data_IF_808441587937
#
_entry.id   IF_808441587937
#
_cell.length_a   1.000
_cell.length_b   1.000
_cell.length_c   1.000
_cell.angle_alpha   90.00
_cell.angle_beta   90.00
_cell.angle_gamma   90.00
#
_symmetry.space_group_name_H-M   'P 1'
#
loop_
_entity.id
_entity.type
_entity.pdbx_description
1 polymer ?
#
# COMPACT_ATOMS: atom_id res chain seq x y z
N UNK A 1 26.21 11.40 2.13
CA UNK A 1 25.33 11.52 0.84
C UNK A 1 24.00 10.68 1.28
N UNK A 2 23.22 11.62 1.21
CA UNK A 2 21.56 10.97 1.14
C UNK A 2 21.74 10.22 -0.21
N UNK A 3 21.78 8.69 0.20
CA UNK A 3 21.16 7.62 -1.13
C UNK A 3 19.58 8.24 -1.71
N UNK A 4 19.83 8.69 -2.69
CA UNK A 4 18.44 8.63 -3.91
C UNK A 4 18.23 7.47 -4.02
N UNK A 5 17.25 6.78 -3.20
CA UNK A 5 16.54 5.71 -3.75
C UNK A 5 15.92 5.64 -4.93
N UNK A 6 16.13 5.02 -5.98
CA UNK A 6 15.96 5.19 -7.67
C UNK A 6 14.16 4.85 -7.14
N UNK A 7 13.46 5.83 -8.29
CA UNK A 7 11.75 5.37 -8.35
C UNK A 7 11.79 3.73 -8.66
N UNK A 8 11.59 3.24 -7.16
CA UNK A 8 12.02 2.10 -6.89
C UNK A 8 10.88 1.18 -7.29
N UNK A 9 11.19 0.11 -8.47
CA UNK A 9 10.23 -0.70 -9.07
C UNK A 9 9.64 -1.66 -7.66
N UNK A 10 8.13 -1.42 -7.62
CA UNK A 10 6.97 -1.41 -7.01
C UNK A 10 6.94 -2.99 -7.19
N UNK A 11 7.36 -3.54 -6.34
CA UNK A 11 7.42 -5.24 -6.69
C UNK A 11 7.21 -5.83 -5.00
N UNK A 12 6.76 -6.99 -5.54
CA UNK A 12 6.89 -8.17 -3.84
C UNK A 12 7.64 -8.60 -2.99
N UNK A 13 7.87 -7.98 -1.99
CA UNK A 13 9.06 -8.12 -1.08
C UNK A 13 9.14 -9.75 -0.52
N UNK A 14 9.67 -10.82 -1.66
CA UNK A 14 9.04 -12.10 -1.00
C UNK A 14 10.34 -12.64 0.29
N UNK A 15 11.05 -11.94 0.96
CA UNK A 15 11.96 -12.27 2.05
C UNK A 15 10.89 -11.50 2.89
N UNK A 16 10.56 -10.46 2.90
CA UNK A 16 9.68 -9.64 3.95
C UNK A 16 8.55 -10.88 4.62
N UNK A 17 8.02 -11.32 3.08
CA UNK A 17 6.31 -12.14 3.33
C UNK A 17 7.06 -13.39 4.00
N UNK A 18 8.09 -14.47 3.48
CA UNK A 18 8.81 -15.63 4.18
C UNK A 18 8.97 -15.64 5.78
N UNK A 19 9.26 -14.04 6.06
CA UNK A 19 9.91 -13.84 7.17
C UNK A 19 8.93 -13.25 8.34
N UNK A 20 7.83 -12.66 7.79
CA UNK A 20 6.53 -12.19 8.47
C UNK A 20 5.44 -13.53 8.71
N UNK A 21 5.15 -14.22 7.99
CA UNK A 21 4.38 -15.62 7.79
C UNK A 21 5.92 -16.69 8.07
N UNK A 22 6.63 -17.10 8.42
CA UNK A 22 7.44 -17.62 8.43
C UNK A 22 7.71 -19.09 7.90
N UNK A 23 7.16 -18.80 6.43
CA UNK A 23 6.92 -19.64 5.27
C UNK A 23 5.98 -20.06 4.63
N UNK A 24 5.48 -20.26 5.97
CA UNK A 24 3.77 -20.67 5.49
C UNK A 24 3.11 -20.11 4.68
N UNK A 25 3.02 -20.91 3.63
CA UNK A 25 2.21 -20.80 2.17
C UNK A 25 0.82 -20.25 2.11
N UNK A 26 0.17 -21.53 3.41
CA UNK A 26 -1.18 -21.13 3.53
C UNK A 26 -1.72 -19.91 4.52
N UNK A 27 -0.84 -19.43 4.91
CA UNK A 27 -0.89 -18.01 5.89
C UNK A 27 -0.48 -16.73 4.76
N UNK A 28 0.40 -17.21 3.86
CA UNK A 28 0.67 -16.07 2.86
C UNK A 28 -0.71 -16.40 1.70
N UNK A 29 -1.24 -17.27 1.22
CA UNK A 29 -2.73 -17.32 0.71
C UNK A 29 -3.69 -16.48 1.66
N UNK A 30 -4.03 -16.30 2.46
CA UNK A 30 -4.61 -16.37 3.05
C UNK A 30 -4.92 -14.90 3.19
N UNK A 31 -3.72 -13.73 3.22
CA UNK A 31 -3.14 -12.78 3.51
C UNK A 31 -3.19 -11.98 2.39
N UNK A 32 -3.06 -13.07 1.71
CA UNK A 32 -3.20 -12.04 -0.48
C UNK A 32 -4.73 -12.26 -0.50
N UNK A 33 -5.82 -13.38 -0.22
CA UNK A 33 -7.14 -13.21 -0.49
C UNK A 33 -7.79 -12.41 0.64
N UNK A 34 -7.45 -11.63 1.62
CA UNK A 34 -8.15 -11.18 2.38
C UNK A 34 -7.41 -9.77 1.97
N UNK A 35 -6.46 -9.10 1.47
CA UNK A 35 -6.30 -7.82 1.15
C UNK A 35 -7.04 -7.62 -0.16
N UNK A 36 -6.77 -8.33 -1.32
CA UNK A 36 -7.02 -8.24 -2.50
C UNK A 36 -8.74 -8.88 -2.11
N UNK A 37 -9.22 -8.64 -1.59
CA UNK A 37 -10.85 -8.75 -1.49
C UNK A 37 -11.52 -7.98 -0.03
N UNK A 38 -10.86 -7.75 0.52
CA UNK A 38 -11.41 -6.63 1.61
C UNK A 38 -11.14 -5.81 2.36
N UNK A 39 -9.34 -5.32 1.68
CA UNK A 39 -8.56 -4.32 1.81
C UNK A 39 -8.57 -3.31 0.70
N UNK A 40 -8.40 -3.88 -0.38
CA UNK A 40 -7.98 -3.35 -2.08
C UNK A 40 -9.50 -2.70 -2.24
N UNK A 41 -10.66 -2.89 -2.17
CA UNK A 41 -12.17 -1.40 -1.67
C UNK A 41 -11.64 -0.42 -1.09
N UNK A 42 -10.92 -0.59 -0.26
CA UNK A 42 -10.97 0.59 0.66
C UNK A 42 -9.97 2.13 0.57
N UNK A 43 -9.18 1.34 -0.50
CA UNK A 43 -8.24 2.37 -1.29
C UNK A 43 -9.60 3.53 -2.33
N UNK A 44 -10.39 3.13 -2.75
CA UNK A 44 -11.59 3.89 -3.40
C UNK A 44 -12.53 5.02 -2.22
N UNK A 45 -12.05 4.63 -1.04
CA UNK A 45 -12.48 5.43 -0.10
C UNK A 45 -11.47 6.49 0.28
N UNK A 46 -10.36 5.96 0.39
CA UNK A 46 -9.24 6.87 0.66
C UNK A 46 -9.04 7.89 -0.51
N UNK A 47 -9.13 7.44 -1.72
CA UNK A 47 -9.52 8.15 -2.89
C UNK A 47 -10.37 9.60 -3.18
N UNK A 48 -11.93 9.00 -2.36
CA UNK A 48 -12.79 9.83 -2.26
C UNK A 48 -12.29 11.09 -1.44
N UNK A 49 -11.92 10.68 -0.01
CA UNK A 49 -11.64 11.49 0.77
C UNK A 49 -10.65 12.48 -0.02
N UNK A 50 -9.28 12.06 -0.58
CA UNK A 50 -8.90 13.12 -1.19
C UNK A 50 -8.89 13.79 -1.86
N UNK A 51 -10.04 13.38 -2.73
CA UNK A 51 -10.97 14.06 -4.01
C UNK A 51 -11.71 15.36 -3.27
N UNK A 52 -12.40 15.28 -2.02
CA UNK A 52 -13.07 15.83 -0.83
C UNK A 52 -12.04 16.98 -0.12
N UNK A 53 -10.70 16.39 0.07
CA UNK A 53 -9.95 17.38 1.32
C UNK A 53 -10.33 17.24 1.88
N UNK A 54 -10.80 15.60 2.63
CA UNK A 54 -10.89 15.51 4.15
C UNK A 54 -9.87 14.91 4.53
N UNK A 55 -8.65 15.59 4.59
CA UNK A 55 -7.64 14.96 5.26
C UNK A 55 -7.72 14.32 6.60
N UNK A 56 -8.42 14.68 7.53
CA UNK A 56 -8.47 14.03 8.86
C UNK A 56 -9.10 12.52 8.59
N UNK A 57 -10.14 12.42 7.56
CA UNK A 57 -10.62 11.08 7.04
C UNK A 57 -9.08 10.45 6.62
N UNK A 58 -8.94 10.62 5.90
CA UNK A 58 -7.46 10.15 4.60
C UNK A 58 -6.53 9.60 5.41
N UNK A 59 -6.17 10.54 6.72
CA UNK A 59 -5.15 10.03 7.70
C UNK A 59 -5.39 8.81 8.25
N UNK A 60 -6.84 8.70 9.13
CA UNK A 60 -7.01 7.87 9.37
C UNK A 60 -7.65 6.07 8.77
N UNK A 61 -8.05 6.54 7.69
CA UNK A 61 -7.99 5.74 6.42
C UNK A 61 -6.86 4.70 6.23
N UNK A 62 -6.04 6.11 5.46
CA UNK A 62 -4.62 5.15 5.56
C UNK A 62 -3.69 4.42 7.07
N UNK A 63 -4.24 4.85 8.25
CA UNK A 63 -3.38 4.77 9.24
C UNK A 63 -3.86 3.01 9.47
N UNK A 64 -5.25 2.60 8.92
CA UNK A 64 -5.79 1.68 9.03
C UNK A 64 -5.12 -0.06 7.37
N UNK A 65 -5.16 1.33 6.62
CA UNK A 65 -4.69 0.09 5.32
C UNK A 65 -2.88 0.40 5.48
N UNK A 66 -2.34 0.95 6.13
CA UNK A 66 -0.60 0.89 6.05
C UNK A 66 0.02 -0.59 6.36
N UNK A 67 -0.93 -0.83 7.69
CA UNK A 67 -0.04 -2.78 8.12
C UNK A 67 -0.74 -3.59 7.38
N UNK A 68 -1.51 -3.51 6.49
CA UNK A 68 -1.84 -4.04 5.29
C UNK A 68 -0.95 -4.70 4.16
N UNK A 69 -0.72 -3.62 3.49
CA UNK A 69 0.22 -3.43 2.38
C UNK A 69 1.31 -3.71 3.06
N UNK A 70 1.72 -3.60 3.87
CA UNK A 70 2.45 -4.25 4.76
C UNK A 70 2.93 -6.09 4.43
N UNK A 71 1.62 -6.19 5.50
CA UNK A 71 1.18 -7.80 5.22
C UNK A 71 1.57 -8.30 4.13
N UNK A 72 1.17 -8.01 2.98
CA UNK A 72 1.57 -8.67 1.60
C UNK A 72 2.62 -8.24 1.39
N UNK A 73 3.06 -7.49 1.67
CA UNK A 73 5.51 -7.64 1.02
C UNK A 73 5.45 -6.53 0.54
N UNK A 74 4.45 -5.40 -0.01
CA UNK A 74 4.57 -4.17 -0.37
C UNK A 74 5.23 -3.31 -0.05
N UNK A 75 6.28 -3.42 0.62
CA UNK A 75 7.17 -2.74 1.45
C UNK A 75 7.59 -1.41 1.03
N UNK A 76 7.51 -0.86 -0.38
CA UNK A 76 8.23 0.09 -1.12
C UNK A 76 6.81 1.16 -0.63
N UNK A 77 5.38 0.55 -0.82
CA UNK A 77 4.11 1.04 -0.91
C UNK A 77 3.74 1.15 0.37
N UNK A 78 4.18 0.23 1.52
CA UNK A 78 3.77 0.68 2.93
C UNK A 78 4.58 1.98 3.44
N UNK A 79 5.70 2.59 3.02
CA UNK A 79 6.62 3.51 3.24
C UNK A 79 6.20 4.62 2.42
N UNK A 80 5.62 5.01 0.74
CA UNK A 80 4.85 5.82 0.60
C UNK A 80 3.57 6.08 1.10
N UNK A 81 2.62 4.64 1.59
CA UNK A 81 1.66 5.14 2.00
C UNK A 81 1.60 5.95 3.33
N UNK A 82 2.80 5.13 4.40
CA UNK A 82 2.88 5.85 5.82
C UNK A 82 3.41 7.21 5.71
N UNK A 83 4.31 8.02 4.47
CA UNK A 83 4.44 9.35 4.09
C UNK A 83 3.30 10.02 3.69
N UNK A 84 2.46 9.29 3.36
CA UNK A 84 0.72 10.29 2.89
C UNK A 84 0.03 10.44 4.08
N UNK A 85 -0.09 9.61 5.37
CA UNK A 85 -0.44 9.57 5.72
C UNK A 85 -0.14 10.47 7.12
N UNK A 86 1.23 10.48 6.93
CA UNK A 86 1.54 11.92 8.16
C UNK A 86 1.36 12.99 7.27
N UNK A 87 1.71 12.90 5.97
CA UNK A 87 1.35 14.58 5.19
C UNK A 87 0.06 15.01 5.57
N UNK A 88 -1.08 13.86 5.27
CA UNK A 88 -2.28 14.34 6.22
C UNK A 88 -2.25 14.91 6.98
N UNK A 89 -1.92 14.63 8.20
CA UNK A 89 -2.04 14.43 9.72
C UNK A 89 -1.44 15.71 9.98
N UNK A 90 -0.45 16.90 9.32
CA UNK A 90 0.53 17.34 9.89
C UNK A 90 0.56 18.68 9.07
N UNK A 91 0.61 18.53 7.69
CA UNK A 91 0.70 19.59 6.93
C UNK A 91 0.10 19.34 5.40
N UNK A 92 -1.30 18.86 4.90
CA UNK A 92 -1.76 18.64 4.24
C UNK A 92 -1.67 20.16 3.02
N UNK A 93 -0.92 19.93 1.71
CA UNK A 93 -1.27 20.84 1.03
C UNK A 93 -2.32 20.02 -0.38
N UNK A 94 -3.09 20.32 -0.54
CA UNK A 94 -3.91 19.81 -2.01
C UNK A 94 -3.01 19.44 -2.86
N UNK A 95 -1.92 20.60 -3.42
CA UNK A 95 -1.00 19.66 -4.32
C UNK A 95 -0.62 18.78 -4.58
N UNK A 96 0.21 19.08 -3.16
CA UNK A 96 1.40 17.74 -2.67
C UNK A 96 0.43 16.52 -2.16
N UNK A 97 -0.55 16.37 -1.67
CA UNK A 97 -1.59 15.18 -1.18
C UNK A 97 -1.71 14.67 -2.74
N UNK A 98 -2.38 15.52 -3.91
CA UNK A 98 -2.63 14.81 -4.91
C UNK A 98 -1.48 13.93 -5.72
N UNK A 99 -0.40 14.52 -5.79
CA UNK A 99 0.98 14.35 -6.02
C UNK A 99 1.53 13.27 -5.50
N UNK A 100 1.68 12.79 -4.36
CA UNK A 100 1.85 11.75 -3.29
C UNK A 100 0.92 10.40 -3.78
N UNK A 101 -0.57 11.19 -3.57
CA UNK A 101 -1.66 10.33 -3.78
C UNK A 101 -1.91 9.69 -5.34
N UNK A 102 -1.08 10.36 -6.62
CA UNK A 102 -1.14 9.64 -7.87
C UNK A 102 -0.09 8.58 -7.94
N UNK A 103 1.36 9.42 -7.08
CA UNK A 103 2.15 8.05 -7.25
C UNK A 103 2.11 7.27 -6.42
N UNK A 104 1.28 6.96 -5.10
CA UNK A 104 1.05 5.96 -4.57
C UNK A 104 0.46 4.81 -5.23
N UNK A 105 -0.92 5.28 -5.85
CA UNK A 105 -2.09 5.07 -6.69
C UNK A 105 -1.58 3.95 -8.15
N UNK A 106 -0.52 4.73 -8.79
CA UNK A 106 0.18 4.22 -9.73
C UNK A 106 0.99 2.97 -9.76
N UNK A 107 2.03 3.16 -8.32
CA UNK A 107 2.77 1.60 -8.02
C UNK A 107 1.48 0.79 -7.54
N UNK A 108 0.64 1.01 -6.91
CA UNK A 108 -0.52 -0.26 -6.14
C UNK A 108 -1.48 -0.34 -7.51
N UNK A 109 -1.74 -0.12 -9.02
CA UNK A 109 -2.05 -0.32 -9.82
C UNK A 109 -1.37 -1.63 -10.77
N UNK A 110 0.25 -1.36 -10.41
CA UNK A 110 0.88 -2.12 -11.22
C UNK A 110 1.39 -3.25 -9.95
N UNK A 111 1.56 -3.24 -8.88
CA UNK A 111 1.29 -4.27 -7.67
C UNK A 111 0.19 -5.51 -8.33
N UNK A 112 -0.91 -4.80 -7.94
CA UNK A 112 -1.89 -5.39 -7.96
C UNK A 112 -1.73 -6.69 -8.60
N UNK A 113 -2.21 -6.65 -9.90
CA UNK A 113 -2.10 -7.66 -10.75
C UNK A 113 -0.69 -8.68 -10.68
N UNK A 114 0.58 -8.47 -9.76
CA UNK A 114 1.14 -9.52 -9.87
C UNK A 114 0.72 -9.92 -7.90
N UNK A 115 0.42 -9.48 -7.14
CA UNK A 115 -0.35 -10.19 -6.13
C UNK A 115 -1.22 -11.18 -6.60
N UNK A 116 -2.24 -10.66 -7.69
CA UNK A 116 -3.20 -11.56 -8.40
C UNK A 116 -2.42 -13.23 -8.79
N UNK A 117 -1.03 -12.61 -9.42
CA UNK A 117 -0.63 -13.92 -10.62
C UNK A 117 0.39 -14.86 -9.39
N UNK A 118 0.92 -14.12 -8.09
CA UNK A 118 1.01 -14.40 -7.07
C UNK A 118 0.48 -15.52 -6.52
N UNK A 119 -0.93 -15.25 -5.75
CA UNK A 119 -1.72 -15.85 -5.14
C UNK A 119 -2.11 -17.12 -6.39
N UNK A 120 -2.41 -16.87 -7.67
CA UNK A 120 -2.74 -17.77 -8.55
C UNK A 120 -1.51 -18.95 -8.82
N UNK A 121 -0.46 -18.68 -8.85
CA UNK A 121 0.74 -19.91 -8.26
C UNK A 121 0.85 -20.47 -7.58
N UNK A 122 0.64 -19.96 -6.29
CA UNK A 122 0.65 -20.46 -5.18
C UNK A 122 -0.67 -21.71 -4.36
N UNK A 123 -1.73 -21.45 -5.44
CA UNK A 123 -3.07 -22.52 -5.37
C UNK A 123 -2.76 -23.69 -6.11
#
# INVERSE_FOLDING_TARGET
>A
MALLHPVGEHTIDHERLNKLHSGDRRQIISVFQLFLDEVLPDFLELEQGMQQQQWPEVADMAHKIVPWVGMVGLTSLETELRSLEKQAKHNPTTQSMTASWDRFKAGLDRTVPLLRQELARME
#
